data_IF_998185859412
#
_entry.id   IF_998185859412
#
_cell.length_a   1.000
_cell.length_b   1.000
_cell.length_c   1.000
_cell.angle_alpha   90.00
_cell.angle_beta   90.00
_cell.angle_gamma   90.00
#
_symmetry.space_group_name_H-M   'P 1'
#
loop_
_entity.id
_entity.type
_entity.pdbx_description
1 polymer ?
#
# COMPACT_ATOMS: atom_id res chain seq x y z
N UNK A 1 7.10 30.71 -4.04
CA UNK A 1 6.79 29.43 -3.92
C UNK A 1 5.66 29.51 -3.02
N UNK A 2 4.30 29.07 -3.31
CA UNK A 2 3.43 28.50 -2.41
C UNK A 2 3.49 27.35 -1.86
N UNK A 3 3.82 27.07 -0.48
CA UNK A 3 3.74 25.31 -0.14
C UNK A 3 2.01 24.35 -0.76
N UNK A 4 2.07 23.39 -1.26
CA UNK A 4 1.14 22.73 -1.38
C UNK A 4 0.60 21.97 -0.49
N UNK A 5 -0.84 21.72 -0.70
CA UNK A 5 -1.55 20.74 0.60
C UNK A 5 -0.62 19.09 0.16
N UNK A 6 -0.97 18.20 1.05
CA UNK A 6 -0.37 17.12 0.95
C UNK A 6 -1.52 15.99 0.52
N UNK A 7 -0.85 15.18 0.11
CA UNK A 7 -1.26 14.46 -1.41
C UNK A 7 -2.37 14.01 -0.67
N UNK A 8 -2.32 13.18 0.65
CA UNK A 8 -3.13 12.17 1.47
C UNK A 8 -4.41 13.15 1.86
N UNK A 9 -4.29 14.76 2.34
CA UNK A 9 -5.38 15.82 2.60
C UNK A 9 -5.93 15.83 1.50
N UNK A 10 -5.11 16.05 -0.09
CA UNK A 10 -6.12 16.09 -0.96
C UNK A 10 -7.04 14.76 -1.72
N UNK A 11 -6.77 14.07 -1.25
CA UNK A 11 -7.07 12.86 -1.70
C UNK A 11 -8.78 12.42 -0.52
N UNK A 12 -8.40 13.28 0.83
CA UNK A 12 -9.51 12.96 1.77
C UNK A 12 -10.17 14.04 1.55
N UNK A 13 -9.87 15.32 1.19
CA UNK A 13 -10.76 16.39 0.59
C UNK A 13 -11.58 16.16 -0.61
N UNK A 14 -11.33 14.83 -1.81
CA UNK A 14 -11.47 14.75 -2.62
C UNK A 14 -12.58 14.01 -2.41
N UNK A 15 -12.48 13.13 -1.02
CA UNK A 15 -13.65 12.04 -0.43
C UNK A 15 -14.66 12.40 0.10
N UNK A 16 -14.42 13.52 1.14
CA UNK A 16 -15.13 14.57 1.71
C UNK A 16 -15.17 14.05 3.15
N UNK A 17 -13.72 13.24 3.89
CA UNK A 17 -13.38 12.43 4.68
C UNK A 17 -12.49 13.58 5.74
N UNK A 18 -12.06 14.67 5.12
CA UNK A 18 -11.36 15.98 5.63
C UNK A 18 -12.61 16.27 7.00
N UNK A 19 -11.77 16.33 8.08
CA UNK A 19 -12.53 16.94 9.08
C UNK A 19 -12.63 18.64 9.20
N UNK A 20 -13.55 18.86 9.55
CA UNK A 20 -14.81 20.53 9.07
C UNK A 20 -13.28 21.32 9.16
N UNK A 21 -12.56 21.91 9.87
CA UNK A 21 -11.68 22.82 10.00
C UNK A 21 -10.79 22.39 8.72
N UNK A 22 -10.18 21.36 8.28
CA UNK A 22 -8.82 21.14 7.13
C UNK A 22 -9.92 21.59 6.31
N UNK A 23 -11.28 21.01 5.88
CA UNK A 23 -11.67 21.17 4.81
C UNK A 23 -12.02 22.85 4.32
N UNK A 24 -12.29 23.03 5.77
CA UNK A 24 -12.57 24.57 4.71
C UNK A 24 -11.02 25.08 4.09
N UNK A 25 -10.07 24.86 5.20
CA UNK A 25 -8.44 25.57 4.70
C UNK A 25 -8.17 24.98 2.94
N UNK A 26 -7.79 23.56 3.46
CA UNK A 26 -7.84 23.03 1.53
C UNK A 26 -8.72 23.05 1.21
N UNK A 27 -10.13 23.61 1.11
CA UNK A 27 -11.17 24.38 0.38
C UNK A 27 -10.58 25.85 -0.27
N UNK A 28 -10.34 26.27 0.34
CA UNK A 28 -9.88 27.79 0.12
C UNK A 28 -8.50 27.75 -0.52
N UNK A 29 -7.81 26.65 -0.45
CA UNK A 29 -5.98 26.69 -1.21
C UNK A 29 -6.67 25.85 -2.15
N UNK A 30 -7.48 25.07 -2.54
CA UNK A 30 -7.45 24.31 -4.03
C UNK A 30 -8.24 25.09 -4.83
N UNK A 31 -9.64 26.44 -4.53
CA UNK A 31 -9.74 26.99 -5.10
C UNK A 31 -8.61 28.60 -6.42
N UNK A 32 -7.79 28.42 -5.00
CA UNK A 32 -6.14 29.78 -5.64
C UNK A 32 -5.80 28.81 -6.58
N UNK A 33 -5.05 27.75 -6.58
CA UNK A 33 -4.11 26.65 -7.13
C UNK A 33 -4.42 25.62 -7.68
N UNK A 34 -3.96 25.66 -9.02
CA UNK A 34 -4.60 24.98 -10.23
C UNK A 34 -3.65 23.67 -10.19
N UNK A 35 -2.36 23.73 -9.73
CA UNK A 35 -1.81 22.16 -9.23
C UNK A 35 -2.72 21.26 -7.81
N UNK A 36 -3.42 21.77 -7.51
CA UNK A 36 -4.00 21.47 -6.14
C UNK A 36 -5.69 21.03 -6.79
N UNK A 37 -5.87 21.84 -7.65
CA UNK A 37 -7.03 21.46 -8.29
C UNK A 37 -7.17 19.96 -8.88
N UNK A 38 -6.24 20.04 -9.78
CA UNK A 38 -5.99 18.93 -10.64
C UNK A 38 -5.77 17.44 -9.94
N UNK A 39 -4.87 17.75 -9.16
CA UNK A 39 -4.70 16.64 -8.11
C UNK A 39 -5.76 15.99 -7.49
N UNK A 40 -6.78 17.61 -6.57
CA UNK A 40 -8.18 16.51 -6.26
C UNK A 40 -8.64 16.02 -7.64
N UNK A 41 -8.78 16.63 -8.77
CA UNK A 41 -10.13 16.23 -10.06
C UNK A 41 -9.34 14.72 -10.28
N UNK A 42 -8.28 14.59 -10.46
CA UNK A 42 -7.73 13.08 -10.23
C UNK A 42 -8.24 12.48 -9.60
N UNK A 43 -8.35 12.37 -8.59
CA UNK A 43 -8.57 11.67 -6.82
C UNK A 43 -10.12 11.37 -7.32
N UNK A 44 -11.03 12.26 -7.60
CA UNK A 44 -12.64 12.73 -7.89
C UNK A 44 -12.86 11.40 -9.16
N UNK A 45 -11.87 11.31 -10.06
CA UNK A 45 -12.37 10.65 -11.62
C UNK A 45 -11.69 9.09 -11.14
N UNK A 46 -10.62 8.90 -10.38
CA UNK A 46 -10.55 7.41 -9.82
C UNK A 46 -11.37 6.80 -9.22
N UNK A 47 -11.86 7.68 -8.22
CA UNK A 47 -13.24 7.15 -7.36
C UNK A 47 -14.51 7.40 -8.01
N UNK A 48 -14.75 8.14 -9.66
CA UNK A 48 -15.75 7.42 -10.28
C UNK A 48 -15.55 6.41 -11.75
N UNK A 49 -14.19 6.30 -11.76
CA UNK A 49 -14.54 5.33 -12.40
C UNK A 49 -14.28 3.64 -11.63
N UNK A 50 -14.05 3.94 -9.87
CA UNK A 50 -13.95 2.55 -9.25
C UNK A 50 -15.84 2.30 -9.47
N UNK A 51 -16.44 3.26 -8.82
CA UNK A 51 -18.02 3.36 -8.50
C UNK A 51 -18.56 2.88 -10.41
N UNK A 52 -18.31 3.13 -11.43
CA UNK A 52 -18.57 2.31 -12.34
C UNK A 52 -18.00 1.19 -12.76
N UNK A 53 -16.86 0.80 -12.51
CA UNK A 53 -16.72 -0.57 -12.38
C UNK A 53 -16.79 -1.52 -11.48
N UNK A 54 -17.19 -0.77 -10.36
CA UNK A 54 -17.97 -1.47 -9.15
C UNK A 54 -19.20 -2.56 -9.51
N UNK A 55 -19.50 -3.32 -10.13
CA UNK A 55 -20.76 -4.02 -10.55
C UNK A 55 -21.57 -4.17 -9.46
N UNK A 56 -23.06 -4.36 -9.83
CA UNK A 56 -24.00 -4.49 -9.27
C UNK A 56 -23.53 -5.73 -8.34
N UNK A 57 -24.34 -6.11 -6.78
CA UNK A 57 -23.40 -7.44 -6.53
C UNK A 57 -24.08 -8.95 -7.39
N UNK A 58 -23.11 -9.58 -7.48
CA UNK A 58 -23.63 -10.61 -7.87
C UNK A 58 -24.69 -11.28 -7.50
N UNK A 59 -25.83 -11.58 -8.49
CA UNK A 59 -27.24 -12.12 -8.03
C UNK A 59 -26.81 -13.50 -7.69
N UNK A 60 -27.72 -13.26 -6.44
CA UNK A 60 -27.46 -14.54 -5.44
C UNK A 60 -26.95 -14.38 -4.25
N UNK A 61 -25.79 -13.63 -4.01
CA UNK A 61 -25.20 -13.25 -3.02
C UNK A 61 -25.84 -12.91 -2.12
N UNK A 62 -25.87 -13.69 -0.50
CA UNK A 62 -27.33 -13.03 0.36
C UNK A 62 -26.07 -12.40 1.43
N UNK A 63 -25.88 -11.26 1.02
CA UNK A 63 -25.18 -10.45 2.94
C UNK A 63 -25.12 -11.05 3.94
N UNK A 64 -26.39 -10.80 4.40
CA UNK A 64 -26.83 -11.33 5.80
C UNK A 64 -26.34 -12.79 6.00
N UNK A 65 -26.32 -13.77 5.27
CA UNK A 65 -25.90 -14.88 5.14
C UNK A 65 -24.61 -14.79 5.25
N UNK A 66 -23.66 -14.31 4.37
CA UNK A 66 -22.65 -14.15 4.04
C UNK A 66 -21.42 -13.45 5.81
N UNK A 67 -22.56 -12.58 5.82
CA UNK A 67 -22.17 -11.73 7.56
C UNK A 67 -22.07 -12.66 8.77
N UNK A 68 -23.77 -13.56 8.26
CA UNK A 68 -23.83 -14.61 9.51
C UNK A 68 -22.19 -15.43 9.35
N UNK A 69 -21.84 -16.24 8.33
CA UNK A 69 -21.28 -17.23 8.38
C UNK A 69 -20.02 -16.40 8.73
N UNK A 70 -19.29 -15.04 8.16
CA UNK A 70 -18.17 -14.80 8.99
C UNK A 70 -17.92 -14.73 10.07
N UNK A 71 -18.91 -14.02 10.42
CA UNK A 71 -19.55 -13.84 12.47
C UNK A 71 -19.14 -15.52 13.31
N UNK A 72 -20.00 -16.23 12.83
CA UNK A 72 -19.42 -17.55 13.17
C UNK A 72 -18.15 -18.08 13.13
N UNK A 73 -17.18 -17.85 11.88
CA UNK A 73 -16.10 -18.03 11.70
C UNK A 73 -15.15 -17.80 12.53
N UNK A 74 -15.03 -16.22 13.02
CA UNK A 74 -14.55 -15.38 13.98
C UNK A 74 -15.17 -15.88 15.59
N UNK A 75 -16.05 -16.31 15.86
CA UNK A 75 -16.56 -16.44 16.98
C UNK A 75 -16.05 -18.27 17.41
N UNK A 76 -15.89 -18.93 16.52
CA UNK A 76 -15.52 -20.23 16.91
C UNK A 76 -13.99 -19.97 16.97
N UNK A 77 -13.12 -19.24 16.05
CA UNK A 77 -11.86 -19.16 16.22
C UNK A 77 -11.71 -18.42 17.65
N UNK A 78 -12.08 -17.58 18.04
CA UNK A 78 -12.20 -16.87 19.33
C UNK A 78 -12.64 -18.04 20.50
N UNK A 79 -13.58 -18.94 20.51
CA UNK A 79 -13.31 -20.41 21.28
C UNK A 79 -12.31 -21.18 21.10
N UNK A 80 -12.45 -21.32 20.07
CA UNK A 80 -10.83 -22.32 19.90
C UNK A 80 -9.49 -22.00 20.19
N UNK A 81 -9.67 -20.66 20.26
CA UNK A 81 -8.43 -19.94 21.00
C UNK A 81 -8.55 -19.95 22.69
N UNK A 82 -9.52 -20.37 22.97
CA UNK A 82 -9.55 -20.18 24.60
C UNK A 82 -9.69 -21.30 24.70
N UNK A 83 -9.80 -22.50 24.25
CA UNK A 83 -9.65 -24.06 24.32
C UNK A 83 -8.15 -24.51 24.24
N UNK A 84 -7.59 -23.71 23.51
CA UNK A 84 -5.79 -24.41 23.67
C UNK A 84 -5.16 -22.80 24.26
N UNK A 85 -6.14 -22.03 24.88
CA UNK A 85 -5.58 -20.92 26.16
C UNK A 85 -4.89 -20.80 27.47
N UNK A 86 -5.72 -22.74 27.54
CA UNK A 86 -5.20 -22.88 28.79
C UNK A 86 -3.59 -23.14 28.79
N UNK A 87 -2.68 -21.92 28.80
CA UNK A 87 -1.68 -22.03 29.34
C UNK A 87 -1.21 -21.75 30.27
N UNK A 88 -1.15 -22.37 31.42
CA UNK A 88 -0.53 -22.44 32.78
C UNK A 88 -0.43 -20.87 33.18
N UNK A 89 -1.31 -20.29 33.64
CA UNK A 89 -1.17 -18.82 34.45
C UNK A 89 -0.02 -18.91 35.26
N UNK A 90 1.07 -18.45 34.33
CA UNK A 90 2.57 -18.49 35.56
C UNK A 90 2.40 -17.48 36.56
N UNK A 91 2.47 -18.35 38.03
CA UNK A 91 1.72 -17.50 39.24
C UNK A 91 2.60 -15.99 39.28
N UNK A 92 1.41 -15.30 39.44
CA UNK A 92 1.95 -13.33 39.38
C UNK A 92 3.37 -13.19 39.74
N UNK A 93 4.21 -13.30 38.69
CA UNK A 93 5.74 -12.65 38.79
C UNK A 93 5.52 -11.06 39.07
N UNK A 94 5.40 -11.01 40.21
CA UNK A 94 5.22 -9.28 40.33
C UNK A 94 6.74 -8.91 39.64
N UNK A 95 6.50 -8.39 38.91
CA UNK A 95 7.58 -7.63 37.77
C UNK A 95 7.97 -6.51 38.79
N UNK A 96 9.18 -6.45 38.76
CA UNK A 96 9.74 -5.15 39.85
C UNK A 96 9.86 -3.83 38.84
N UNK A 97 8.74 -2.68 39.55
CA UNK A 97 8.77 -1.92 38.46
C UNK A 97 9.80 -1.34 38.01
N UNK A 98 11.07 -1.15 38.26
CA UNK A 98 12.29 -0.99 37.49
C UNK A 98 12.81 -1.07 36.28
N UNK A 99 12.76 -2.71 36.30
CA UNK A 99 12.80 -2.81 34.23
C UNK A 99 11.39 -2.29 33.53
N UNK A 100 10.39 -2.93 34.01
CA UNK A 100 9.20 -2.02 33.84
C UNK A 100 9.07 -0.43 32.77
N UNK A 101 9.11 0.63 34.03
CA UNK A 101 10.09 1.88 33.70
C UNK A 101 11.02 1.92 33.05
N UNK A 102 11.99 1.17 33.08
CA UNK A 102 13.06 1.62 31.69
C UNK A 102 12.45 0.73 30.24
N UNK A 103 11.97 -0.44 30.07
CA UNK A 103 11.50 -0.63 28.86
C UNK A 103 10.12 0.17 28.46
N UNK A 104 9.68 0.52 29.18
CA UNK A 104 8.60 1.93 28.93
C UNK A 104 9.28 3.60 28.47
N UNK A 105 10.53 3.71 29.06
CA UNK A 105 11.24 5.17 29.24
C UNK A 105 12.05 4.57 27.38
N UNK A 106 12.69 3.29 27.29
CA UNK A 106 13.16 2.91 25.72
C UNK A 106 11.95 2.70 24.64
N UNK A 107 11.04 2.80 25.01
CA UNK A 107 9.49 2.07 24.30
C UNK A 107 9.13 3.84 23.86
N UNK A 108 8.78 4.25 24.71
CA UNK A 108 8.57 6.04 24.89
C UNK A 108 9.47 6.67 23.98
N UNK A 109 10.61 6.84 24.26
CA UNK A 109 11.72 7.14 23.27
C UNK A 109 12.02 6.73 21.59
N UNK A 110 11.76 5.24 21.37
CA UNK A 110 11.68 4.85 20.25
C UNK A 110 10.63 5.49 19.34
N UNK A 111 9.07 5.80 20.50
CA UNK A 111 8.14 6.24 19.62
C UNK A 111 8.26 7.44 19.58
N UNK A 112 8.90 8.65 19.88
CA UNK A 112 8.41 9.79 19.63
C UNK A 112 9.82 9.72 18.55
N UNK A 113 10.56 9.31 18.55
CA UNK A 113 11.73 9.23 17.71
C UNK A 113 11.33 8.89 16.22
N UNK A 114 10.76 7.54 15.89
CA UNK A 114 9.73 6.87 15.28
C UNK A 114 8.96 8.35 14.58
N UNK A 115 8.03 8.72 15.26
CA UNK A 115 7.15 9.72 15.45
C UNK A 115 7.66 11.25 14.34
N UNK A 116 9.19 11.42 15.28
CA UNK A 116 9.26 12.60 14.50
C UNK A 116 10.01 11.93 13.16
N UNK A 117 10.51 10.99 13.44
CA UNK A 117 11.57 10.41 11.90
C UNK A 117 10.56 10.44 11.09
N UNK A 118 9.18 9.94 11.15
CA UNK A 118 8.00 9.65 9.99
C UNK A 118 7.28 11.17 9.51
N UNK A 119 7.96 12.38 10.64
CA UNK A 119 7.33 14.00 10.28
C UNK A 119 8.23 14.28 9.16
N UNK A 120 9.66 13.82 9.86
CA UNK A 120 10.70 14.61 8.74
C UNK A 120 11.27 13.92 7.89
N UNK A 121 11.28 12.70 7.51
CA UNK A 121 11.51 12.02 6.39
C UNK A 121 9.80 11.67 5.96
N UNK A 122 8.83 12.67 6.09
CA UNK A 122 7.96 12.32 5.42
C UNK A 122 8.48 12.32 3.42
N UNK A 123 8.42 11.14 2.69
CA UNK A 123 8.81 10.57 1.84
C UNK A 123 8.62 12.13 0.84
N UNK A 124 8.80 13.06 0.57
CA UNK A 124 8.94 14.14 -0.17
C UNK A 124 8.67 13.16 -1.63
N UNK A 125 7.68 12.50 -1.95
CA UNK A 125 7.09 11.76 -3.18
C UNK A 125 7.30 13.45 -4.32
N UNK A 126 8.91 13.46 -4.44
CA UNK A 126 8.63 14.24 -5.65
C UNK A 126 8.00 13.83 -7.25
N UNK A 127 6.92 13.78 -7.06
CA UNK A 127 5.74 13.68 -8.16
C UNK A 127 6.26 14.57 -9.59
N UNK A 128 7.51 15.48 -9.28
CA UNK A 128 8.30 15.89 -9.94
C UNK A 128 9.27 15.83 -10.57
N UNK A 129 10.16 14.73 -10.46
CA UNK A 129 11.31 14.66 -11.06
C UNK A 129 10.91 14.19 -12.29
N UNK A 130 11.25 14.96 -13.35
CA UNK A 130 10.88 14.88 -14.82
C UNK A 130 12.73 13.82 -14.73
N UNK A 131 12.63 12.47 -15.26
CA UNK A 131 13.58 12.22 -15.16
C UNK A 131 14.70 12.64 -16.12
N UNK A 132 15.85 13.02 -15.79
CA UNK A 132 17.12 13.40 -16.66
C UNK A 132 17.40 11.95 -17.16
N UNK A 133 16.98 11.65 -18.34
CA UNK A 133 17.61 10.73 -19.23
C UNK A 133 19.02 10.66 -19.00
N UNK A 134 20.01 10.26 -18.15
CA UNK A 134 21.18 10.01 -17.76
C UNK A 134 20.95 8.98 -18.91
N UNK A 135 22.49 9.46 -19.69
CA UNK A 135 22.79 8.33 -21.43
C UNK A 135 23.30 7.15 -20.81
N UNK A 136 22.57 6.27 -20.35
CA UNK A 136 22.93 5.02 -20.01
C UNK A 136 21.94 4.05 -20.24
N UNK A 137 22.79 3.13 -20.91
CA UNK A 137 21.64 2.19 -21.48
C UNK A 137 21.02 1.13 -20.66
N UNK A 138 19.92 1.13 -20.00
CA UNK A 138 18.72 0.37 -19.57
C UNK A 138 18.07 -1.00 -20.52
N UNK A 139 18.84 -1.93 -19.78
CA UNK A 139 18.31 -3.29 -20.90
C UNK A 139 17.37 -3.75 -20.06
N UNK A 140 15.93 -4.10 -20.91
CA UNK A 140 14.97 -4.68 -19.69
C UNK A 140 15.07 -6.09 -20.52
N UNK A 141 15.23 -7.29 -19.70
CA UNK A 141 15.46 -8.87 -20.29
C UNK A 141 14.25 -9.30 -19.47
N UNK A 142 13.70 -9.96 -20.48
CA UNK A 142 12.29 -11.06 -20.05
C UNK A 142 12.53 -12.12 -20.68
N UNK A 143 12.82 -12.96 -20.14
CA UNK A 143 12.81 -14.53 -20.34
C UNK A 143 11.50 -14.96 -19.60
N UNK A 144 11.08 -16.26 -20.15
CA UNK A 144 10.10 -17.04 -20.06
C UNK A 144 9.84 -17.77 -18.50
N UNK A 145 10.93 -17.70 -17.62
CA UNK A 145 11.18 -17.83 -15.82
C UNK A 145 11.47 -16.79 -15.34
N UNK A 146 11.41 -15.45 -16.10
CA UNK A 146 12.60 -14.41 -15.29
C UNK A 146 12.38 -12.82 -15.90
N UNK A 147 12.04 -12.03 -14.70
CA UNK A 147 12.15 -10.96 -15.22
C UNK A 147 13.64 -9.89 -14.76
N UNK A 148 13.82 -9.23 -15.86
CA UNK A 148 15.40 -8.57 -15.16
C UNK A 148 15.92 -6.81 -15.69
N UNK A 149 16.13 -6.38 -15.09
CA UNK A 149 16.75 -4.94 -15.20
C UNK A 149 18.36 -4.86 -15.16
N UNK A 150 19.18 -4.22 -16.33
CA UNK A 150 20.26 -4.08 -16.33
C UNK A 150 20.45 -2.81 -16.52
N UNK A 151 21.67 -2.52 -15.27
CA UNK A 151 21.95 -0.94 -15.40
C UNK A 151 23.66 -0.88 -15.09
N UNK A 152 24.76 -0.49 -16.06
CA UNK A 152 25.85 -0.56 -16.26
C UNK A 152 26.34 -1.59 -15.47
N UNK A 153 26.13 -2.64 -16.06
CA UNK A 153 26.67 -4.22 -15.86
C UNK A 153 26.17 -4.37 -14.35
N UNK A 154 25.48 -3.93 -13.77
CA UNK A 154 24.45 -4.43 -12.50
C UNK A 154 23.42 -5.02 -12.28
N UNK A 155 22.82 -6.36 -12.56
CA UNK A 155 21.45 -7.11 -13.28
C UNK A 155 20.81 -7.57 -12.13
N UNK A 156 19.73 -6.93 -11.91
CA UNK A 156 18.36 -7.32 -10.87
C UNK A 156 17.54 -8.16 -11.58
N UNK A 157 17.55 -9.86 -11.32
CA UNK A 157 16.83 -10.77 -11.69
C UNK A 157 15.75 -11.39 -10.79
N UNK A 158 14.65 -11.06 -11.10
CA UNK A 158 13.53 -11.75 -10.54
C UNK A 158 13.09 -13.33 -11.30
N UNK A 159 13.61 -14.01 -10.29
CA UNK A 159 13.24 -15.65 -11.01
C UNK A 159 11.74 -15.96 -10.43
N UNK A 160 10.90 -16.35 -11.33
CA UNK A 160 9.63 -17.35 -10.96
C UNK A 160 9.93 -18.60 -10.53
N UNK A 161 9.95 -19.21 -9.56
CA UNK A 161 10.20 -21.41 -9.09
C UNK A 161 8.80 -21.80 -9.40
N UNK A 162 7.58 -21.46 -9.83
CA UNK A 162 6.59 -22.16 -10.29
C UNK A 162 5.79 -22.26 -12.00
N UNK A 163 6.46 -21.65 -12.87
CA UNK A 163 5.71 -21.88 -13.80
C UNK A 163 6.18 -20.51 -14.74
N UNK A 164 6.21 -21.01 -16.18
CA UNK A 164 6.29 -19.85 -17.47
C UNK A 164 5.56 -18.80 -17.03
N UNK A 165 5.73 -17.71 -17.71
CA UNK A 165 5.05 -16.27 -17.74
C UNK A 165 3.99 -16.38 -18.75
N UNK A 166 2.58 -16.13 -18.28
CA UNK A 166 1.48 -16.03 -19.12
C UNK A 166 1.24 -14.96 -19.73
N UNK A 167 1.78 -13.99 -19.63
CA UNK A 167 1.88 -12.52 -20.24
C UNK A 167 2.79 -11.43 -20.03
N UNK A 168 3.99 -11.27 -20.96
CA UNK A 168 4.94 -10.10 -20.69
C UNK A 168 4.72 -9.01 -21.24
N UNK A 169 4.47 -7.84 -21.11
CA UNK A 169 4.22 -6.69 -21.60
C UNK A 169 5.62 -5.48 -21.04
N UNK A 170 5.97 -5.03 -22.34
CA UNK A 170 7.04 -3.53 -22.10
C UNK A 170 6.42 -2.21 -22.55
N UNK A 171 6.10 -1.85 -21.27
CA UNK A 171 6.16 -0.10 -21.47
C UNK A 171 6.88 1.05 -22.28
N UNK A 172 6.88 1.81 -22.89
CA UNK A 172 7.05 2.91 -23.80
C UNK A 172 8.03 3.78 -22.71
N UNK A 173 7.45 3.62 -21.20
CA UNK A 173 8.10 4.87 -20.55
C UNK A 173 9.10 3.71 -19.59
N UNK A 174 9.51 2.51 -19.63
CA UNK A 174 10.76 1.53 -19.09
C UNK A 174 10.26 0.81 -18.13
N UNK A 175 8.68 0.12 -18.11
CA UNK A 175 8.41 -0.52 -17.43
C UNK A 175 8.38 -1.97 -17.93
N UNK A 176 8.58 -2.99 -16.73
CA UNK A 176 8.22 -4.52 -17.43
C UNK A 176 7.51 -4.94 -16.76
N UNK A 177 6.28 -5.89 -17.51
CA UNK A 177 5.20 -6.22 -16.36
C UNK A 177 5.14 -7.43 -16.93
N UNK A 178 5.40 -8.84 -16.06
CA UNK A 178 4.88 -10.06 -16.28
C UNK A 178 3.87 -10.63 -15.17
N UNK A 179 3.24 -11.48 -16.11
CA UNK A 179 1.97 -11.73 -14.98
C UNK A 179 2.42 -13.64 -15.25
N UNK A 180 2.07 -14.34 -14.04
CA UNK A 180 2.15 -15.88 -14.12
C UNK A 180 1.14 -16.69 -13.72
N UNK A 181 0.85 -17.17 -14.23
CA UNK A 181 -0.52 -18.01 -14.04
C UNK A 181 -0.02 -19.64 -13.01
N UNK A 182 -0.19 -19.92 -12.09
CA UNK A 182 0.07 -21.18 -11.66
C UNK A 182 -1.13 -22.16 -12.45
N UNK A 183 -0.57 -23.22 -12.86
CA UNK A 183 -1.50 -24.37 -13.50
C UNK A 183 -2.06 -24.81 -12.43
N UNK A 184 -1.61 -25.13 -11.48
CA UNK A 184 -2.31 -26.01 -10.23
C UNK A 184 -3.09 -25.72 -9.57
N UNK A 185 -3.00 -24.11 -9.11
CA UNK A 185 -3.57 -23.42 -7.93
C UNK A 185 -4.39 -22.37 -8.62
N UNK A 186 -4.47 -22.01 -9.92
CA UNK A 186 -4.95 -21.20 -10.25
C UNK A 186 -4.49 -19.62 -10.04
N UNK A 187 -3.70 -19.61 -8.94
CA UNK A 187 -3.31 -18.06 -8.58
C UNK A 187 -2.42 -17.42 -9.29
N UNK A 188 -2.66 -15.93 -9.88
CA UNK A 188 -1.90 -14.76 -10.34
C UNK A 188 -1.19 -13.90 -9.19
N UNK A 189 0.27 -14.10 -10.07
CA UNK A 189 0.99 -13.42 -9.66
C UNK A 189 1.48 -12.71 -10.37
N UNK A 190 1.61 -11.32 -10.30
CA UNK A 190 1.92 -10.07 -10.99
C UNK A 190 3.68 -9.52 -10.62
N UNK A 191 4.43 -9.24 -11.02
CA UNK A 191 5.64 -8.71 -11.21
C UNK A 191 5.50 -7.09 -11.61
N UNK A 192 6.09 -6.35 -11.11
CA UNK A 192 6.12 -4.94 -11.69
C UNK A 192 7.39 -4.69 -11.61
N UNK A 193 8.00 -4.16 -12.43
CA UNK A 193 9.66 -3.97 -12.63
C UNK A 193 9.25 -2.18 -13.08
N UNK A 194 10.38 -1.51 -12.38
CA UNK A 194 9.71 -0.09 -13.38
C UNK A 194 11.47 0.24 -13.30
N UNK A 195 12.09 0.84 -14.52
CA UNK A 195 13.54 1.66 -14.99
C UNK A 195 12.81 3.26 -14.32
N UNK A 196 14.13 3.92 -13.48
CA UNK A 196 14.10 5.29 -13.46
C UNK A 196 15.26 5.82 -14.04
#
# INVERSE_FOLDING_TARGET
MRRHCDAADLALYAGGDLGLAARLVTGLHVRTCSRCRAEVESFRDARRALREESRPMPPGLDWDRLAAEMKANIRLGVEAGECVGAVVEAPGRRVPLAPVAALALVLSLFLTLAWWQARSLRPVHRANARPEVADGQVVLKATTGAVGVERNGEALTLVHAGGGAGSVSVGVQGSLNARYIDEDGGQVTIHHVYTE
#
